data_IF_458466051861
#
_entry.id   IF_458466051861
#
_cell.length_a   1.000
_cell.length_b   1.000
_cell.length_c   1.000
_cell.angle_alpha   90.00
_cell.angle_beta   90.00
_cell.angle_gamma   90.00
#
_symmetry.space_group_name_H-M   'P 1'
#
loop_
_entity.id
_entity.type
_entity.pdbx_description
1 polymer ?
#
# COMPACT_ATOMS: atom_id res chain seq x y z
N UNK A 1 -13.71 2.75 -19.41
CA UNK A 1 -13.04 3.44 -18.60
C UNK A 1 -11.77 3.58 -17.27
N UNK A 2 -10.67 3.82 -17.40
CA UNK A 2 -9.90 3.46 -16.21
C UNK A 2 -10.45 3.43 -14.97
N UNK A 3 -10.51 2.53 -14.20
CA UNK A 3 -11.21 2.63 -12.87
C UNK A 3 -10.18 2.51 -11.74
N UNK A 4 -8.49 2.84 -12.00
CA UNK A 4 -7.25 3.08 -10.88
C UNK A 4 -7.93 4.30 -10.49
N UNK A 5 -7.57 3.99 -8.92
CA UNK A 5 -7.65 5.13 -8.10
C UNK A 5 -6.35 5.55 -8.53
N UNK A 6 -5.91 7.05 -8.60
CA UNK A 6 -4.88 7.44 -8.67
C UNK A 6 -4.40 8.70 -7.45
N UNK A 7 -2.92 8.50 -7.58
CA UNK A 7 -2.53 9.71 -6.34
C UNK A 7 -2.46 11.00 -7.48
N UNK A 8 -3.03 11.87 -6.76
CA UNK A 8 -2.98 13.27 -7.12
C UNK A 8 -1.63 14.50 -7.57
N UNK A 9 -1.15 13.88 -6.02
CA UNK A 9 0.24 14.84 -5.69
C UNK A 9 1.78 13.50 -5.90
N UNK A 10 1.73 12.71 -7.24
CA UNK A 10 2.55 11.71 -7.52
C UNK A 10 4.04 12.50 -7.41
N UNK A 11 3.86 12.91 -8.10
CA UNK A 11 4.95 13.87 -8.37
C UNK A 11 6.25 14.19 -6.77
N UNK A 12 5.34 14.88 -5.71
CA UNK A 12 5.77 15.05 -4.19
C UNK A 12 6.39 14.24 -3.70
N UNK A 13 5.42 13.04 -3.90
CA UNK A 13 5.27 11.58 -2.81
C UNK A 13 6.63 10.54 -3.28
N UNK A 14 6.50 10.82 -5.15
CA UNK A 14 8.00 10.01 -5.53
C UNK A 14 9.21 10.66 -5.36
N UNK A 15 9.09 11.96 -4.80
CA UNK A 15 10.61 12.84 -4.46
C UNK A 15 10.76 12.42 -3.39
N UNK A 16 9.51 12.59 -2.51
CA UNK A 16 9.86 12.18 -0.97
C UNK A 16 10.56 10.75 -0.42
N UNK A 17 10.04 9.80 -1.40
CA UNK A 17 10.56 7.95 -1.34
C UNK A 17 11.43 7.94 -2.01
N UNK A 18 12.13 8.68 -3.43
CA UNK A 18 13.82 8.49 -3.50
C UNK A 18 14.92 9.45 -2.31
N UNK A 19 14.09 10.38 -2.06
CA UNK A 19 15.02 10.82 -1.52
C UNK A 19 15.10 10.42 0.02
N UNK A 20 14.13 9.44 0.59
CA UNK A 20 14.51 8.49 1.94
C UNK A 20 15.16 7.60 1.13
N UNK A 21 14.78 7.08 -0.41
CA UNK A 21 15.97 5.94 -0.45
C UNK A 21 17.95 5.64 -0.49
N UNK A 22 17.58 7.13 -0.96
CA UNK A 22 18.98 7.86 -0.98
C UNK A 22 19.59 8.01 0.22
N UNK A 23 18.90 8.56 1.40
CA UNK A 23 19.35 8.59 2.54
C UNK A 23 19.75 7.00 3.00
N UNK A 24 18.66 6.08 3.31
CA UNK A 24 19.29 4.70 3.54
C UNK A 24 20.46 3.65 2.72
N UNK A 25 20.31 4.23 1.88
CA UNK A 25 21.13 3.06 0.78
C UNK A 25 20.08 2.16 0.05
N UNK A 26 18.86 2.53 -0.30
CA UNK A 26 18.32 1.52 -0.76
C UNK A 26 17.62 2.02 -2.09
N UNK A 27 17.49 1.23 -3.28
CA UNK A 27 17.04 1.89 -4.87
C UNK A 27 15.14 1.63 -4.45
N UNK A 28 15.39 2.78 -5.22
CA UNK A 28 13.58 3.45 -5.58
C UNK A 28 13.45 2.39 -6.82
N UNK A 29 12.26 1.80 -7.04
CA UNK A 29 11.30 1.24 -7.94
C UNK A 29 10.34 1.99 -8.07
N UNK A 30 9.59 2.21 -9.13
CA UNK A 30 8.10 2.44 -9.30
C UNK A 30 7.50 1.67 -10.37
N UNK A 31 6.56 0.58 -9.54
CA UNK A 31 5.85 -0.41 -10.42
C UNK A 31 4.70 -0.33 -10.78
N UNK A 32 4.02 -0.13 -11.98
CA UNK A 32 3.10 -0.05 -12.57
C UNK A 32 2.96 -1.38 -13.35
N UNK A 33 1.43 -2.21 -12.66
CA UNK A 33 1.12 -2.94 -13.24
C UNK A 33 0.39 -3.42 -15.13
N UNK A 34 -0.07 -2.22 -15.01
CA UNK A 34 -0.65 -1.47 -16.56
C UNK A 34 0.34 -1.33 -17.51
N UNK A 35 1.78 -1.24 -17.26
CA UNK A 35 2.43 -1.26 -18.50
C UNK A 35 3.69 -2.22 -18.20
N UNK A 36 3.71 -3.46 -16.80
CA UNK A 36 4.26 -4.33 -17.13
C UNK A 36 4.32 -5.87 -17.91
N UNK A 37 4.86 -5.43 -19.32
CA UNK A 37 4.84 -7.01 -20.12
C UNK A 37 6.23 -7.73 -20.22
N UNK A 38 6.64 -7.71 -18.70
CA UNK A 38 7.99 -8.63 -18.24
C UNK A 38 7.46 -10.18 -17.71
N UNK A 39 8.55 -11.13 -17.61
CA UNK A 39 8.18 -12.28 -17.64
C UNK A 39 7.72 -12.28 -15.94
N UNK A 40 6.81 -13.18 -15.68
CA UNK A 40 6.62 -13.31 -14.28
C UNK A 40 7.59 -13.46 -13.17
N UNK A 41 8.69 -14.09 -13.60
CA UNK A 41 10.34 -14.80 -12.59
C UNK A 41 10.50 -13.11 -12.27
N UNK A 42 10.69 -12.11 -13.40
CA UNK A 42 11.55 -10.18 -13.15
C UNK A 42 10.47 -10.05 -11.93
N UNK A 43 9.34 -9.96 -12.17
CA UNK A 43 8.20 -10.16 -10.99
C UNK A 43 8.67 -10.43 -9.67
N UNK A 44 8.71 -11.53 -9.71
CA UNK A 44 8.99 -12.36 -8.57
C UNK A 44 10.27 -11.92 -7.96
N UNK A 45 11.25 -11.81 -8.83
CA UNK A 45 12.84 -11.16 -8.26
C UNK A 45 12.70 -9.64 -7.55
N UNK A 46 12.15 -8.76 -8.38
CA UNK A 46 11.65 -8.34 -7.68
C UNK A 46 11.56 -7.23 -6.53
N UNK A 47 10.11 -8.21 -6.29
CA UNK A 47 9.41 -8.38 -4.93
C UNK A 47 10.22 -9.10 -4.05
N UNK A 48 10.91 -10.16 -4.46
CA UNK A 48 11.71 -10.75 -3.21
C UNK A 48 12.56 -9.90 -2.99
N UNK A 49 13.41 -9.11 -3.23
CA UNK A 49 14.47 -8.36 -3.31
C UNK A 49 13.49 -7.36 -2.60
N UNK A 50 12.47 -6.66 -2.28
CA UNK A 50 12.33 -5.58 -1.83
C UNK A 50 11.92 -5.42 -0.05
N UNK A 51 13.13 -4.31 0.32
CA UNK A 51 12.81 -4.53 1.72
C UNK A 51 11.65 -3.36 2.00
N UNK A 52 10.89 -2.39 1.68
CA UNK A 52 9.75 -1.83 1.57
C UNK A 52 8.70 -2.05 0.22
N UNK A 53 7.92 -2.52 0.86
CA UNK A 53 6.65 -2.18 -0.84
C UNK A 53 5.50 -1.08 0.03
N UNK A 54 5.32 -0.03 -0.59
CA UNK A 54 4.49 1.04 -0.97
C UNK A 54 3.45 1.19 -2.05
N UNK A 55 1.93 0.91 -1.45
CA UNK A 55 1.27 0.74 -2.69
C UNK A 55 -0.20 1.30 -2.37
N UNK A 56 -0.97 1.33 -3.05
CA UNK A 56 -2.70 2.16 -2.79
C UNK A 56 -3.53 0.64 -2.53
N UNK A 57 -4.01 0.42 -1.64
CA UNK A 57 -5.12 -0.48 -1.13
C UNK A 57 -5.76 -1.25 -2.51
N UNK A 58 -5.15 -1.98 -2.97
CA UNK A 58 -5.68 -2.92 -4.68
C UNK A 58 -5.12 -4.58 -4.40
N UNK A 59 -5.57 -5.13 -5.74
CA UNK A 59 -4.75 -6.30 -5.99
C UNK A 59 -3.64 -5.64 -6.43
N UNK A 60 -2.99 -4.74 -7.03
CA UNK A 60 -1.29 -4.95 -6.57
C UNK A 60 -0.38 -4.94 -6.11
N UNK A 61 -1.37 -4.90 -4.81
CA UNK A 61 -0.51 -5.04 -3.51
C UNK A 61 0.00 -6.38 -2.81
N UNK A 62 -1.08 -7.40 -3.62
CA UNK A 62 -0.64 -8.24 -3.47
C UNK A 62 0.83 -9.40 -4.11
N UNK A 63 1.53 -8.83 -4.36
CA UNK A 63 2.64 -8.94 -4.88
C UNK A 63 3.57 -9.25 -3.98
N UNK A 64 3.21 -8.64 -2.57
CA UNK A 64 4.20 -9.15 -1.53
C UNK A 64 4.23 -10.53 -0.83
N UNK A 65 3.07 -11.17 -1.66
CA UNK A 65 3.24 -12.43 -1.20
C UNK A 65 4.56 -13.44 -2.12
N UNK A 66 5.28 -12.58 -2.72
CA UNK A 66 7.00 -13.22 -2.97
C UNK A 66 7.98 -12.30 -2.56
N UNK A 67 7.48 -11.13 -1.41
CA UNK A 67 8.70 -10.89 -0.50
C UNK A 67 8.71 -11.60 0.54
N UNK A 68 9.92 -11.23 0.98
CA UNK A 68 10.74 -11.74 2.04
C UNK A 68 9.75 -11.40 3.52
N UNK A 69 10.10 -11.91 4.81
CA UNK A 69 9.15 -12.02 6.03
C UNK A 69 10.23 -10.85 6.61
N UNK A 70 10.94 -9.97 6.72
CA UNK A 70 11.57 -8.92 7.12
C UNK A 70 11.05 -7.86 6.20
N UNK A 71 10.42 -7.93 5.24
CA UNK A 71 9.65 -6.54 4.09
C UNK A 71 8.94 -6.02 5.23
N UNK A 72 9.05 -4.77 5.19
CA UNK A 72 8.21 -3.53 5.28
C UNK A 72 6.49 -3.40 4.52
N UNK A 73 5.66 -3.76 4.38
CA UNK A 73 4.38 -3.01 3.77
C UNK A 73 3.51 -1.97 4.20
N UNK A 74 3.23 -1.32 3.26
CA UNK A 74 3.04 0.17 3.61
C UNK A 74 1.63 0.29 2.79
N UNK A 75 0.39 0.28 3.16
CA UNK A 75 -0.95 0.28 2.52
C UNK A 75 -1.34 1.81 2.77
N UNK A 76 -1.56 2.43 1.36
CA UNK A 76 -2.15 3.82 1.36
C UNK A 76 -3.77 3.41 1.38
N UNK A 77 -4.17 3.36 2.66
CA UNK A 77 -5.81 3.13 2.63
C UNK A 77 -6.38 4.16 2.01
N UNK A 78 -7.55 4.20 0.82
CA UNK A 78 -8.52 4.74 0.69
C UNK A 78 -9.62 5.24 1.37
N UNK A 79 -10.23 5.43 2.22
CA UNK A 79 -11.46 6.10 2.89
C UNK A 79 -12.27 7.24 2.30
N UNK A 80 -13.51 7.59 2.51
CA UNK A 80 -14.26 8.42 2.57
C UNK A 80 -14.28 9.21 3.35
N UNK A 81 -14.46 10.77 3.85
CA UNK A 81 -14.27 11.94 4.90
C UNK A 81 -16.02 11.72 5.43
N UNK A 82 -17.03 11.42 4.48
CA UNK A 82 -18.75 10.92 4.74
C UNK A 82 -18.59 9.33 5.87
N UNK A 83 -17.49 8.51 5.43
CA UNK A 83 -18.03 7.07 5.97
C UNK A 83 -17.11 7.01 7.57
N UNK A 84 -18.13 7.35 8.49
CA UNK A 84 -17.24 7.51 9.67
C UNK A 84 -16.50 6.30 10.46
N UNK A 85 -16.36 5.36 9.55
CA UNK A 85 -15.53 4.48 9.92
C UNK A 85 -14.61 3.81 8.85
N UNK A 86 -13.35 4.04 9.25
CA UNK A 86 -12.15 3.20 8.43
C UNK A 86 -12.38 2.00 8.41
N UNK A 87 -11.94 1.40 7.34
CA UNK A 87 -13.02 0.29 6.02
C UNK A 87 -11.78 -0.83 7.25
N UNK A 88 -11.32 -0.65 8.62
CA UNK A 88 -10.64 -2.08 9.50
C UNK A 88 -11.68 -2.71 10.06
N UNK A 89 -13.06 -2.68 10.60
CA UNK A 89 -13.78 -3.41 10.57
C UNK A 89 -15.01 -3.37 9.74
N UNK A 90 -16.01 -4.43 9.46
CA UNK A 90 -16.72 -5.02 8.28
C UNK A 90 -17.97 -5.59 9.23
N UNK A 91 -19.38 -5.14 9.40
CA UNK A 91 -20.34 -5.87 10.01
C UNK A 91 -20.98 -7.21 8.92
N UNK A 92 -22.09 -7.45 9.31
CA UNK A 92 -22.68 -8.49 8.26
C UNK A 92 -23.88 -9.20 8.60
N UNK A 93 -24.60 -9.75 9.69
CA UNK A 93 -23.91 -9.78 11.50
C UNK A 93 -24.42 -10.87 11.94
N UNK A 94 -23.50 -11.83 11.80
CA UNK A 94 -23.51 -13.51 12.72
C UNK A 94 -22.42 -14.04 13.08
N UNK A 95 -22.06 -15.24 13.01
CA UNK A 95 -20.79 -15.49 13.49
C UNK A 95 -19.73 -14.76 11.97
N UNK A 96 -20.32 -14.15 11.36
CA UNK A 96 -20.15 -13.40 10.06
C UNK A 96 -19.46 -11.73 10.59
N UNK A 97 -19.63 -11.53 11.80
CA UNK A 97 -19.21 -10.13 12.70
C UNK A 97 -18.18 -10.51 13.26
N UNK A 98 -17.88 -9.36 13.77
CA UNK A 98 -17.76 -7.64 13.12
C UNK A 98 -16.03 -7.86 12.44
N UNK A 99 -16.08 -8.51 11.49
CA UNK A 99 -14.57 -9.13 11.18
C UNK A 99 -13.98 -7.92 10.75
N UNK A 100 -12.42 -7.78 10.59
CA UNK A 100 -11.34 -7.63 9.76
C UNK A 100 -12.03 -7.28 8.15
N UNK A 101 -12.25 -6.00 7.44
CA UNK A 101 -12.86 -6.21 6.48
C UNK A 101 -12.10 -6.98 5.26
N UNK A 102 -12.71 -7.38 4.44
CA UNK A 102 -11.99 -7.81 2.77
C UNK A 102 -10.71 -6.76 2.67
N UNK A 103 -11.03 -5.32 3.00
CA UNK A 103 -10.12 -4.28 2.99
C UNK A 103 -8.71 -4.63 3.85
N UNK A 104 -9.12 -5.55 4.79
CA UNK A 104 -7.87 -6.30 5.66
C UNK A 104 -6.96 -7.28 5.32
N UNK A 105 -7.85 -8.14 4.00
CA UNK A 105 -6.96 -8.87 3.69
C UNK A 105 -5.41 -9.23 3.24
N UNK A 106 -4.99 -7.74 3.25
CA UNK A 106 -3.45 -7.64 3.00
C UNK A 106 -2.55 -7.12 4.51
N UNK A 107 -3.41 -6.96 4.94
CA UNK A 107 -2.87 -7.20 6.95
C UNK A 107 -2.56 -8.46 7.14
N UNK A 108 -4.02 -9.59 6.45
CA UNK A 108 -3.85 -10.92 7.06
C UNK A 108 -2.81 -11.13 6.08
N UNK A 109 -2.23 -11.18 5.21
CA UNK A 109 -1.36 -11.63 4.69
C UNK A 109 -0.14 -11.51 5.04
N UNK A 110 0.13 -10.07 5.36
CA UNK A 110 1.31 -9.86 6.00
C UNK A 110 1.83 -10.66 7.25
N UNK A 111 0.32 -10.90 8.19
CA UNK A 111 0.69 -12.04 9.41
C UNK A 111 0.93 -13.06 8.76
N UNK A 112 0.49 -13.38 8.13
CA UNK A 112 0.74 -15.32 7.74
C UNK A 112 2.62 -15.16 7.15
N UNK A 113 2.75 -14.09 6.40
CA UNK A 113 4.01 -14.08 5.89
C UNK A 113 5.32 -13.31 7.22
N UNK A 114 4.60 -13.56 8.52
CA UNK A 114 5.62 -12.95 9.35
C UNK A 114 5.94 -11.07 8.64
N UNK A 115 5.70 -10.73 8.23
CA UNK A 115 6.06 -9.29 7.61
C UNK A 115 5.51 -7.70 8.57
N UNK A 116 6.05 -6.88 8.57
CA UNK A 116 5.61 -5.79 8.98
C UNK A 116 4.69 -5.20 8.52
N UNK A 117 3.73 -4.76 8.90
CA UNK A 117 2.46 -3.95 8.17
C UNK A 117 2.35 -2.55 8.62
N UNK A 118 2.21 -1.28 7.32
CA UNK A 118 1.28 -0.27 8.10
C UNK A 118 0.62 0.23 6.98
N UNK A 119 -0.45 0.73 7.96
CA UNK A 119 -1.23 1.48 7.24
C UNK A 119 -1.23 2.95 7.23
N UNK A 120 -1.68 3.90 6.19
CA UNK A 120 -1.54 4.94 5.97
C UNK A 120 -2.63 5.61 5.41
N UNK A 121 -4.16 5.93 6.38
CA UNK A 121 -5.40 5.89 5.86
C UNK A 121 -5.40 7.53 5.20
N UNK A 122 -6.22 7.64 3.95
CA UNK A 122 -6.01 9.12 3.26
C UNK A 122 -7.54 8.56 2.62
N UNK A 123 -8.01 9.84 2.85
CA UNK A 123 -9.13 10.59 2.11
C UNK A 123 -9.44 10.32 0.72
N UNK A 124 -10.43 9.35 0.30
CA UNK A 124 -10.26 10.12 -1.37
C UNK A 124 -11.07 11.35 -1.40
N UNK A 125 -10.95 11.59 -2.90
CA UNK A 125 -12.14 12.43 -3.29
C UNK A 125 -12.96 12.22 -4.04
N UNK A 126 -14.05 13.19 -4.92
CA UNK A 126 -15.59 12.07 -5.38
C UNK A 126 -15.55 11.81 -6.44
N UNK A 127 -14.31 11.64 -7.42
CA UNK A 127 -13.31 10.84 -8.07
C UNK A 127 -13.01 9.53 -7.60
N UNK A 128 -12.74 9.25 -6.48
CA UNK A 128 -12.13 8.22 -5.80
C UNK A 128 -10.69 8.33 -5.71
N UNK A 129 -10.11 9.05 -6.28
CA UNK A 129 -8.52 9.65 -6.12
C UNK A 129 -7.84 10.18 -4.67
N UNK A 130 -6.70 10.37 -4.63
CA UNK A 130 -6.38 10.05 -3.37
C UNK A 130 -5.26 11.53 -3.22
N UNK A 131 -4.91 12.19 -2.41
CA UNK A 131 -4.07 13.25 -2.06
C UNK A 131 -4.16 13.24 -0.90
N UNK A 132 -2.36 12.42 -1.15
CA UNK A 132 -1.09 12.26 -0.11
C UNK A 132 -0.54 13.25 0.98
N UNK A 133 -1.48 13.09 2.41
CA UNK A 133 -0.50 14.20 3.44
C UNK A 133 1.04 13.93 3.62
N UNK A 134 2.01 14.41 2.95
CA UNK A 134 3.53 14.13 3.12
C UNK A 134 4.02 14.18 4.09
N UNK A 135 3.08 15.26 5.05
CA UNK A 135 3.86 14.80 6.52
C UNK A 135 3.40 14.50 7.54
N UNK A 136 2.43 13.07 7.05
CA UNK A 136 2.26 11.77 7.30
C UNK A 136 3.20 10.96 7.06
N UNK A 137 3.58 10.94 5.69
CA UNK A 137 4.73 9.87 4.94
C UNK A 137 5.19 10.12 5.85
N UNK A 138 6.21 11.44 6.01
CA UNK A 138 7.42 11.67 6.56
C UNK A 138 7.25 11.00 8.27
N UNK A 139 6.33 11.14 9.08
CA UNK A 139 6.26 10.44 10.59
C UNK A 139 5.61 9.28 10.41
N UNK A 140 5.62 8.55 9.25
CA UNK A 140 5.80 7.19 9.29
C UNK A 140 6.73 6.56 9.12
N UNK A 141 7.48 7.35 7.80
CA UNK A 141 8.91 6.62 7.70
C UNK A 141 9.85 6.94 8.64
N UNK A 142 9.60 7.87 9.49
CA UNK A 142 10.37 7.88 10.67
C UNK A 142 10.44 7.13 11.57
N UNK A 143 9.78 6.12 11.50
CA UNK A 143 9.38 4.96 12.32
C UNK A 143 9.79 3.57 11.53
N UNK A 144 10.26 3.43 10.35
CA UNK A 144 10.97 2.53 9.65
C UNK A 144 11.97 2.79 9.08
#
# INVERSE_FOLDING_TARGET
MNRARLILNEEPFIKFLRDYCLKNSLNYVQYDHSKDTDHIRSRIELFYNAKIIIGVHSGALSNMNFAQSETTIIEIMPYRQESSVLPMTCSMFRPDDLKACAGYILYTQAQLLNQSYWILPNVVNTKGNINLNISRVEKLFDKI
#
